data_IF_002997626080
#
_entry.id   IF_002997626080
#
_cell.length_a   1.000
_cell.length_b   1.000
_cell.length_c   1.000
_cell.angle_alpha   90.00
_cell.angle_beta   90.00
_cell.angle_gamma   90.00
#
_symmetry.space_group_name_H-M   'P 1'
#
loop_
_entity.id
_entity.type
_entity.pdbx_description
1 polymer ?
#
# COMPACT_ATOMS: atom_id res chain seq x y z
N UNK A 1 5.95 -38.04 -11.37
CA UNK A 1 6.77 -36.83 -10.99
C UNK A 1 7.04 -35.73 -11.71
N UNK A 2 5.86 -34.84 -12.25
CA UNK A 2 5.76 -33.56 -13.00
C UNK A 2 6.56 -32.62 -12.68
N UNK A 3 7.62 -32.55 -13.00
CA UNK A 3 8.91 -31.19 -13.12
C UNK A 3 7.89 -29.80 -13.43
N UNK A 4 7.16 -29.31 -13.07
CA UNK A 4 6.96 -27.73 -13.39
C UNK A 4 8.17 -27.05 -13.79
N UNK A 5 8.47 -26.77 -15.27
CA UNK A 5 10.00 -25.87 -15.10
C UNK A 5 9.76 -24.72 -14.77
N UNK A 6 10.82 -24.39 -13.67
CA UNK A 6 10.43 -22.57 -13.43
C UNK A 6 10.73 -22.17 -14.77
N UNK A 7 9.78 -21.03 -14.96
CA UNK A 7 9.23 -19.63 -15.60
C UNK A 7 9.91 -18.45 -14.79
N UNK A 8 10.73 -17.47 -15.11
CA UNK A 8 10.90 -16.89 -14.80
C UNK A 8 9.85 -15.50 -15.30
N UNK A 9 9.34 -14.42 -15.05
CA UNK A 9 9.13 -13.72 -15.99
C UNK A 9 9.75 -12.27 -14.83
N UNK A 10 9.46 -10.95 -15.60
CA UNK A 10 9.55 -9.58 -14.99
C UNK A 10 8.37 -9.40 -14.34
N UNK A 11 8.52 -8.61 -13.40
CA UNK A 11 7.22 -8.36 -12.62
C UNK A 11 6.56 -7.45 -13.25
N UNK A 12 7.07 -6.27 -14.33
CA UNK A 12 6.09 -5.59 -15.16
C UNK A 12 5.09 -6.27 -16.40
N UNK A 13 5.64 -7.43 -16.85
CA UNK A 13 5.13 -8.36 -17.34
C UNK A 13 3.85 -9.39 -16.85
N UNK A 14 3.34 -8.98 -15.65
CA UNK A 14 2.31 -9.75 -14.44
C UNK A 14 1.58 -8.62 -14.00
N UNK A 15 1.77 -7.46 -13.88
CA UNK A 15 1.50 -6.57 -12.52
C UNK A 15 1.77 -4.89 -13.68
N UNK A 16 1.23 -4.04 -12.98
CA UNK A 16 1.02 -2.29 -13.25
C UNK A 16 1.44 -2.31 -11.89
N UNK A 17 3.34 -1.59 -12.12
CA UNK A 17 3.54 -1.32 -10.81
C UNK A 17 3.34 0.50 -10.11
N UNK A 18 3.08 0.51 -9.51
CA UNK A 18 3.05 2.07 -9.24
C UNK A 18 4.00 2.48 -7.90
N UNK A 19 4.08 3.82 -7.76
CA UNK A 19 4.48 4.14 -6.89
C UNK A 19 3.67 4.93 -5.54
N UNK A 20 4.41 4.60 -4.65
CA UNK A 20 2.73 5.85 -3.52
C UNK A 20 2.53 6.54 -3.51
N UNK A 21 1.77 7.46 -2.96
CA UNK A 21 1.13 8.74 -3.37
C UNK A 21 2.50 9.65 -2.71
N UNK A 22 2.50 10.57 -3.38
CA UNK A 22 3.89 11.36 -3.06
C UNK A 22 3.54 12.74 -2.22
N UNK A 23 3.17 12.33 -0.89
CA UNK A 23 3.34 13.66 -0.14
C UNK A 23 4.47 14.34 -0.13
N UNK A 24 4.17 15.61 0.05
CA UNK A 24 5.29 17.10 -0.55
C UNK A 24 5.64 17.53 1.84
N UNK A 25 6.35 16.53 2.44
CA UNK A 25 6.46 16.99 3.54
C UNK A 25 6.10 15.85 4.10
N UNK A 26 5.95 16.57 6.00
CA UNK A 26 5.47 15.43 6.62
C UNK A 26 3.83 15.02 6.57
N UNK A 27 3.16 13.50 7.11
CA UNK A 27 1.89 13.33 6.51
C UNK A 27 1.84 13.39 7.91
N UNK A 28 0.62 14.92 7.84
CA UNK A 28 -0.32 15.01 9.43
C UNK A 28 -2.01 14.55 9.17
N UNK A 29 -1.92 13.78 10.13
CA UNK A 29 -3.35 13.00 10.55
C UNK A 29 -4.56 14.54 10.27
N UNK A 30 -5.19 14.30 9.47
CA UNK A 30 -6.39 15.29 9.17
C UNK A 30 -8.14 14.49 9.15
N UNK A 31 -8.55 14.83 10.34
CA UNK A 31 -9.82 13.75 10.82
C UNK A 31 -11.27 14.42 9.85
N UNK A 32 -10.65 15.49 9.29
CA UNK A 32 -11.27 15.79 7.96
C UNK A 32 -11.21 15.88 6.46
N UNK A 33 -10.01 15.23 6.70
CA UNK A 33 -9.43 14.88 5.33
C UNK A 33 -10.52 13.23 4.82
N UNK A 34 -10.06 13.61 3.47
CA UNK A 34 -10.77 13.11 2.40
C UNK A 34 -10.57 11.11 2.08
N UNK A 35 -9.30 10.78 2.34
CA UNK A 35 -8.64 9.93 2.25
C UNK A 35 -7.39 9.43 3.80
N UNK A 36 -7.46 7.97 3.17
CA UNK A 36 -6.63 7.02 4.38
C UNK A 36 -5.05 7.00 3.81
N UNK A 37 -4.06 6.91 4.62
CA UNK A 37 -2.88 6.83 4.31
C UNK A 37 -2.03 5.41 5.19
N UNK A 38 -2.07 4.57 4.19
CA UNK A 38 -1.48 3.13 4.64
C UNK A 38 0.73 3.59 4.86
N UNK A 39 0.51 3.56 5.95
CA UNK A 39 2.14 3.83 6.00
C UNK A 39 3.29 2.24 6.63
N UNK A 40 4.16 2.13 6.40
CA UNK A 40 5.03 1.51 6.80
C UNK A 40 4.88 1.06 8.12
N UNK A 41 4.62 1.60 9.21
CA UNK A 41 4.37 1.66 10.89
C UNK A 41 2.82 0.80 10.85
N UNK A 42 2.18 0.58 9.91
CA UNK A 42 0.63 0.04 10.37
C UNK A 42 0.93 -1.30 9.23
N UNK A 43 2.04 -2.02 9.05
CA UNK A 43 2.39 -3.78 8.56
C UNK A 43 3.43 -4.18 9.45
N UNK A 44 3.08 -5.26 9.87
CA UNK A 44 3.73 -6.17 10.14
C UNK A 44 4.76 -6.25 9.25
N UNK A 45 5.58 -7.06 9.35
CA UNK A 45 6.94 -7.58 8.48
C UNK A 45 6.71 -9.07 8.09
N UNK A 46 6.07 -9.92 8.57
CA UNK A 46 5.47 -11.29 8.33
C UNK A 46 4.09 -11.49 7.86
N UNK A 47 3.59 -10.50 9.07
CA UNK A 47 1.64 -11.30 8.77
C UNK A 47 1.53 -9.97 7.71
N UNK A 48 2.09 -8.68 7.49
CA UNK A 48 1.45 -7.62 6.82
C UNK A 48 0.36 -6.77 7.43
N UNK A 49 -1.02 -6.58 6.77
CA UNK A 49 -1.77 -6.12 7.55
C UNK A 49 -2.31 -6.77 8.54
N UNK A 50 -2.78 -6.15 10.06
CA UNK A 50 -3.74 -6.77 10.76
C UNK A 50 -4.56 -6.41 10.84
N UNK A 51 -5.59 -7.99 10.83
CA UNK A 51 -6.99 -7.71 11.17
C UNK A 51 -7.82 -7.96 11.89
N UNK A 52 -9.33 -7.29 12.47
CA UNK A 52 -9.38 -6.50 10.99
C UNK A 52 -9.38 -5.10 10.36
N UNK A 53 -9.30 -5.32 9.63
CA UNK A 53 -8.88 -3.84 8.93
C UNK A 53 -10.38 -2.89 8.60
N UNK A 54 -10.31 -1.44 9.81
CA UNK A 54 -11.37 -0.79 9.95
C UNK A 54 -10.89 0.42 9.50
N UNK A 55 -12.03 1.51 9.69
CA UNK A 55 -11.99 2.55 9.14
C UNK A 55 -10.68 4.16 9.87
N UNK A 56 -10.70 3.33 11.27
CA UNK A 56 -9.72 3.89 12.06
C UNK A 56 -8.83 3.07 12.32
N UNK A 57 -8.13 1.73 11.08
CA UNK A 57 -6.54 1.71 10.94
C UNK A 57 -6.13 2.63 10.44
N UNK A 58 -6.37 3.50 9.82
CA UNK A 58 -5.14 4.33 9.13
C UNK A 58 -5.30 5.82 9.74
N UNK A 59 -4.67 6.68 9.69
CA UNK A 59 -4.66 8.21 9.51
C UNK A 59 -5.38 8.37 8.33
N UNK A 60 -6.67 9.81 8.52
CA UNK A 60 -7.03 10.46 7.96
C UNK A 60 -6.30 11.65 7.17
N UNK A 61 -5.89 11.93 5.89
CA UNK A 61 -5.17 12.83 5.83
C UNK A 61 -5.89 13.55 4.28
N UNK A 62 -5.45 14.97 4.58
CA UNK A 62 -6.16 15.70 3.00
C UNK A 62 -5.35 15.58 1.79
N UNK A 63 -5.39 15.11 0.77
CA UNK A 63 -4.22 14.92 -0.75
C UNK A 63 -4.54 16.59 -1.29
N UNK A 64 -3.29 16.40 -1.44
CA UNK A 64 -2.93 18.17 -2.39
C UNK A 64 -2.90 18.06 -3.38
N UNK A 65 -2.51 17.32 -4.20
CA UNK A 65 -2.55 17.02 -5.67
C UNK A 65 -3.44 17.27 -6.34
N UNK A 66 -3.19 17.56 -7.52
CA UNK A 66 -3.94 17.66 -8.74
C UNK A 66 -4.72 16.75 -9.15
N UNK A 67 -3.93 15.55 -9.31
CA UNK A 67 -4.43 14.33 -10.27
C UNK A 67 -5.21 13.20 -9.28
N UNK A 68 -5.97 12.72 -9.63
CA UNK A 68 -6.35 11.39 -9.18
C UNK A 68 -5.59 10.66 -8.68
N UNK A 69 -5.29 10.23 -7.10
CA UNK A 69 -4.43 9.52 -6.57
C UNK A 69 -4.74 7.87 -7.15
N UNK A 70 -4.22 6.85 -7.29
CA UNK A 70 -3.88 5.37 -7.24
C UNK A 70 -4.49 5.21 -6.37
N UNK A 71 -5.90 4.99 -5.77
CA UNK A 71 -6.84 4.27 -4.62
C UNK A 71 -5.98 2.86 -4.57
N UNK A 72 -5.60 2.22 -3.47
CA UNK A 72 -5.32 0.73 -3.07
C UNK A 72 -6.34 0.05 -3.36
N UNK A 73 -6.72 -1.57 -4.12
CA UNK A 73 -7.46 -2.14 -4.57
C UNK A 73 -7.31 -3.25 -3.12
N UNK A 74 -8.47 -3.66 -3.28
CA UNK A 74 -8.31 -5.31 -2.70
C UNK A 74 -7.15 -6.75 -3.69
N UNK A 75 -6.54 -7.13 -3.14
CA UNK A 75 -5.42 -7.50 -3.81
C UNK A 75 -4.62 -6.88 -4.12
N UNK A 76 -4.02 -6.21 -4.32
CA UNK A 76 -2.65 -5.05 -4.53
C UNK A 76 -1.94 -6.11 -3.64
N UNK A 77 -0.44 -5.70 -4.39
CA UNK A 77 0.51 -5.83 -3.46
C UNK A 77 1.16 -4.72 -3.33
N UNK A 78 1.65 -3.97 -1.69
CA UNK A 78 2.45 -3.42 -1.38
C UNK A 78 3.73 -4.00 -0.62
N UNK A 79 4.70 -3.70 -1.58
CA UNK A 79 6.17 -3.47 -1.56
C UNK A 79 6.72 -2.31 -0.74
N UNK A 80 7.19 -2.56 0.88
CA UNK A 80 7.90 -1.93 1.78
C UNK A 80 9.25 -2.04 1.28
N UNK A 81 9.69 -0.93 0.93
CA UNK A 81 11.52 -0.66 0.52
C UNK A 81 11.79 0.85 1.68
N UNK A 82 11.70 0.35 2.66
CA UNK A 82 12.53 1.44 3.75
C UNK A 82 13.76 1.05 4.76
N UNK A 83 14.92 1.80 4.42
CA UNK A 83 16.37 1.06 4.68
C UNK A 83 16.44 -0.20 4.61
N UNK A 84 16.97 -1.37 5.77
CA UNK A 84 16.75 -2.71 6.06
C UNK A 84 15.54 -3.33 5.52
N UNK A 85 14.28 -3.00 6.09
CA UNK A 85 12.97 -3.10 6.32
C UNK A 85 12.49 -3.80 4.31
N UNK A 86 13.01 -5.32 3.97
CA UNK A 86 12.29 -5.16 2.39
C UNK A 86 10.91 -6.29 3.12
N UNK A 87 9.50 -5.91 2.35
CA UNK A 87 8.43 -6.87 2.73
C UNK A 87 7.35 -6.85 1.48
N UNK A 88 6.52 -7.71 1.53
CA UNK A 88 5.20 -7.65 1.10
C UNK A 88 4.32 -7.98 1.82
N UNK A 89 2.99 -7.06 1.64
CA UNK A 89 1.88 -7.30 2.17
C UNK A 89 0.66 -7.06 1.12
N UNK A 90 -0.26 -8.13 1.45
CA UNK A 90 -1.42 -8.28 0.11
C UNK A 90 -2.22 -7.52 1.21
N UNK A 91 -3.21 -6.41 0.14
CA UNK A 91 -4.17 -5.41 0.38
C UNK A 91 -5.51 -6.14 0.59
N UNK A 92 -5.95 -6.33 1.78
CA UNK A 92 -7.56 -7.31 2.10
C UNK A 92 -8.42 -6.41 1.31
N UNK A 93 -9.58 -7.66 1.62
CA UNK A 93 -11.07 -7.49 0.78
C UNK A 93 -11.45 -6.16 1.35
N UNK A 94 -11.22 -6.15 2.59
CA UNK A 94 -12.22 -4.67 3.37
C UNK A 94 -11.07 -3.81 3.49
N UNK A 95 -10.55 -3.09 2.38
CA UNK A 95 -9.85 -1.48 2.94
C UNK A 95 -10.62 -0.35 2.61
N UNK A 96 -10.65 0.05 3.76
CA UNK A 96 -11.40 1.63 3.43
C UNK A 96 -11.07 2.22 2.11
N UNK A 97 -12.21 2.97 1.76
CA UNK A 97 -12.26 3.74 0.67
C UNK A 97 -11.15 4.61 0.75
N UNK A 98 -10.87 5.23 -0.73
CA UNK A 98 -9.69 6.30 -1.01
C UNK A 98 -8.63 6.07 -0.05
N UNK A 99 -8.08 5.09 0.21
CA UNK A 99 -6.76 4.45 0.64
C UNK A 99 -5.61 4.61 -0.21
N UNK A 100 -4.62 5.56 -0.01
CA UNK A 100 -3.33 5.41 -0.72
C UNK A 100 -2.70 4.46 0.60
N UNK A 101 -0.99 4.77 -0.21
CA UNK A 101 -0.01 3.84 0.10
C UNK A 101 0.94 5.37 0.24
N UNK A 102 1.87 4.91 1.41
CA UNK A 102 2.54 6.68 1.44
C UNK A 102 3.91 6.00 0.30
N UNK A 103 4.95 7.25 -0.30
CA UNK A 103 5.87 6.59 -0.59
C UNK A 103 6.78 6.00 -0.52
N UNK A 104 7.26 5.40 0.46
CA UNK A 104 7.78 4.06 1.24
C UNK A 104 7.36 2.78 0.30
N UNK A 105 6.48 2.72 -0.27
CA UNK A 105 5.29 1.71 -1.17
C UNK A 105 5.70 2.06 -2.58
N UNK A 106 5.97 0.84 -3.02
CA UNK A 106 5.84 0.42 -4.58
C UNK A 106 3.93 -0.93 -4.41
#
# INVERSE_FOLDING_TARGET
MTSYARSEAPLEALAEIKPGYPFRGAITPNPDGDAHVVQVRHLDPVKGFERPVTLDTFDRVALSGKRQPDYLQPGDLLFASRGSRFFAAVVPDAIPPHTVCSPHFF
#
